data_IF_669635743258
#
_entry.id   IF_669635743258
#
_cell.length_a   1.000
_cell.length_b   1.000
_cell.length_c   1.000
_cell.angle_alpha   90.00
_cell.angle_beta   90.00
_cell.angle_gamma   90.00
#
_symmetry.space_group_name_H-M   'P 1'
#
loop_
_entity.id
_entity.type
_entity.pdbx_description
1 polymer ?
#
# COMPACT_ATOMS: atom_id res chain seq x y z
N UNK A 1 52.11 -29.77 -15.36
CA UNK A 1 51.88 -29.45 -14.06
C UNK A 1 50.58 -27.99 -14.15
N UNK A 2 49.71 -28.44 -13.16
CA UNK A 2 49.06 -27.05 -12.99
C UNK A 2 48.56 -27.29 -11.34
N UNK A 3 49.32 -26.69 -10.90
CA UNK A 3 49.18 -25.74 -9.40
C UNK A 3 47.71 -25.09 -8.87
N UNK A 4 47.74 -25.96 -8.17
CA UNK A 4 46.53 -25.11 -7.08
C UNK A 4 46.48 -23.99 -6.86
N UNK A 5 46.68 -23.19 -6.91
CA UNK A 5 46.43 -21.63 -6.36
C UNK A 5 44.90 -21.22 -5.27
N UNK A 6 45.46 -21.35 -4.09
CA UNK A 6 44.92 -21.42 -2.60
C UNK A 6 44.40 -19.78 -2.62
N UNK A 7 43.33 -19.27 -2.50
CA UNK A 7 43.15 -18.07 -2.05
C UNK A 7 42.71 -18.41 -0.35
N UNK A 8 43.94 -17.49 0.43
CA UNK A 8 43.91 -17.13 1.52
C UNK A 8 42.87 -15.94 2.06
N UNK A 9 41.86 -16.10 2.39
CA UNK A 9 40.85 -15.11 2.84
C UNK A 9 41.33 -14.08 4.02
N UNK A 10 42.35 -13.19 3.66
CA UNK A 10 42.91 -12.24 5.19
C UNK A 10 41.51 -12.03 5.66
N UNK A 11 40.90 -11.78 6.87
CA UNK A 11 40.11 -10.51 7.41
C UNK A 11 40.78 -9.97 8.26
N UNK A 12 40.65 -8.50 7.73
CA UNK A 12 40.80 -7.81 8.15
C UNK A 12 39.81 -7.02 9.27
N UNK A 13 39.70 -7.03 10.69
CA UNK A 13 38.73 -6.64 11.21
C UNK A 13 39.92 -4.62 12.15
N UNK A 14 38.61 -4.12 11.38
CA UNK A 14 38.80 -2.55 12.04
C UNK A 14 38.34 -2.66 12.99
N UNK A 15 38.74 -2.95 14.29
CA UNK A 15 37.82 -1.95 15.11
C UNK A 15 37.79 -1.12 15.57
N UNK A 16 36.50 -0.53 15.74
CA UNK A 16 36.12 1.04 16.01
C UNK A 16 36.51 1.33 17.30
N UNK A 17 36.82 2.40 17.63
CA UNK A 17 36.71 2.86 18.99
C UNK A 17 35.72 2.68 19.90
N UNK A 18 35.40 2.27 21.20
CA UNK A 18 34.83 2.18 21.65
C UNK A 18 34.03 3.99 22.26
N UNK A 19 32.65 4.38 21.87
CA UNK A 19 32.01 5.38 22.18
C UNK A 19 32.07 5.02 24.01
N UNK A 20 32.47 5.67 24.49
CA UNK A 20 32.59 5.59 25.91
C UNK A 20 30.63 6.06 26.43
N UNK A 21 29.91 5.51 26.28
CA UNK A 21 28.30 5.69 26.86
C UNK A 21 28.60 5.89 28.26
N UNK A 22 28.24 7.38 28.32
CA UNK A 22 28.57 7.41 29.99
C UNK A 22 27.28 6.70 30.30
N UNK A 23 26.82 5.60 30.66
CA UNK A 23 25.81 5.17 31.22
C UNK A 23 26.02 5.86 32.97
N UNK A 24 24.99 6.11 33.60
CA UNK A 24 25.19 6.49 34.81
C UNK A 24 25.58 5.52 35.92
N UNK A 25 26.69 5.38 35.85
CA UNK A 25 27.94 4.37 36.27
C UNK A 25 27.68 4.87 37.83
N UNK A 26 26.20 4.36 38.65
CA UNK A 26 26.50 4.98 40.07
C UNK A 26 24.42 5.01 40.75
N UNK A 27 23.63 4.35 39.75
CA UNK A 27 22.34 4.46 40.00
C UNK A 27 21.75 3.47 41.06
N UNK A 28 22.87 2.33 40.88
CA UNK A 28 22.55 1.01 41.98
C UNK A 28 23.85 0.97 42.86
N UNK A 29 24.73 1.75 42.62
CA UNK A 29 26.19 1.72 43.40
C UNK A 29 25.95 1.30 45.33
N UNK A 30 24.35 1.37 45.83
CA UNK A 30 24.13 1.43 46.88
C UNK A 30 23.12 0.31 47.33
N UNK A 31 22.87 -0.61 46.15
CA UNK A 31 21.72 -1.78 46.19
C UNK A 31 22.13 -2.71 46.59
N UNK A 32 22.08 -3.30 48.05
CA UNK A 32 22.82 -4.51 48.18
C UNK A 32 21.15 -5.67 47.85
N UNK A 33 21.07 -6.31 47.02
CA UNK A 33 20.18 -7.27 46.73
C UNK A 33 21.23 -8.52 47.13
N UNK A 34 20.12 -9.33 48.03
CA UNK A 34 21.14 -10.35 48.42
C UNK A 34 20.30 -11.54 47.34
N UNK A 35 20.55 -12.69 47.60
CA UNK A 35 20.37 -13.80 46.59
C UNK A 35 19.12 -14.53 46.69
N UNK A 36 18.52 -14.80 47.30
CA UNK A 36 17.10 -14.58 48.05
C UNK A 36 15.64 -14.13 47.44
N UNK A 37 16.29 -12.27 47.01
CA UNK A 37 15.36 -11.88 46.54
C UNK A 37 14.96 -12.06 44.69
N UNK A 38 16.37 -12.43 44.23
CA UNK A 38 16.31 -12.63 42.75
C UNK A 38 15.71 -13.92 42.65
N UNK A 39 15.10 -14.73 43.71
CA UNK A 39 14.47 -15.84 44.03
C UNK A 39 12.61 -15.49 43.64
N UNK A 40 12.18 -14.73 42.53
CA UNK A 40 10.94 -14.59 42.41
C UNK A 40 10.01 -15.86 42.30
N UNK A 41 9.21 -16.01 43.33
CA UNK A 41 8.74 -17.07 43.68
C UNK A 41 6.72 -16.81 43.41
N UNK A 42 6.52 -16.70 42.13
CA UNK A 42 5.11 -16.41 42.16
C UNK A 42 4.44 -17.64 42.92
N UNK A 43 3.71 -17.21 44.05
CA UNK A 43 2.84 -18.10 44.77
C UNK A 43 1.57 -17.46 43.30
N UNK A 44 1.02 -18.55 43.07
CA UNK A 44 -0.39 -18.69 42.29
C UNK A 44 -1.42 -18.80 43.24
N UNK A 45 -1.75 -18.04 44.23
CA UNK A 45 -3.19 -18.28 44.95
C UNK A 45 -4.56 -18.75 43.51
N UNK A 46 -4.68 -20.12 44.04
CA UNK A 46 -6.16 -20.61 43.09
C UNK A 46 -7.00 -20.05 44.02
N UNK A 47 -8.01 -19.10 43.18
CA UNK A 47 -9.23 -18.72 43.64
C UNK A 47 -10.01 -18.77 42.08
N UNK A 48 -10.89 -19.41 42.22
CA UNK A 48 -11.54 -19.75 40.95
C UNK A 48 -12.81 -18.76 40.43
N UNK A 49 -13.50 -18.41 39.23
CA UNK A 49 -14.37 -17.71 38.82
C UNK A 49 -14.70 -16.18 38.34
N UNK A 50 -14.30 -16.62 36.55
CA UNK A 50 -15.14 -16.09 35.56
C UNK A 50 -14.39 -14.12 34.71
N UNK A 51 -13.21 -14.92 34.11
CA UNK A 51 -13.15 -14.19 32.62
C UNK A 51 -13.60 -12.51 32.01
N UNK A 52 -13.24 -11.89 31.58
CA UNK A 52 -12.08 -11.64 30.67
C UNK A 52 -11.38 -10.81 30.50
N UNK A 53 -9.83 -10.97 30.85
CA UNK A 53 -8.95 -10.24 30.19
C UNK A 53 -8.35 -11.03 28.82
N UNK A 54 -7.97 -10.03 28.03
CA UNK A 54 -7.13 -10.55 26.88
C UNK A 54 -5.84 -11.69 27.23
N UNK A 55 -5.49 -13.06 26.80
CA UNK A 55 -4.49 -13.94 27.53
C UNK A 55 -3.32 -13.42 26.51
N UNK A 56 -2.26 -13.69 26.98
CA UNK A 56 -0.74 -13.67 25.92
C UNK A 56 -0.52 -15.17 26.18
N UNK A 57 -1.01 -15.48 24.83
CA UNK A 57 -0.99 -17.50 24.50
C UNK A 57 -1.43 -17.31 22.90
N UNK A 58 -0.75 -18.29 22.58
CA UNK A 58 -1.02 -19.12 20.91
C UNK A 58 -0.96 -17.79 20.24
N UNK A 59 -0.02 -17.21 19.65
CA UNK A 59 0.60 -17.47 17.98
C UNK A 59 1.51 -18.58 17.75
N UNK A 60 1.54 -19.86 18.38
CA UNK A 60 2.23 -20.91 17.85
C UNK A 60 1.33 -21.42 16.12
N UNK A 61 1.78 -20.19 15.53
CA UNK A 61 2.05 -21.17 13.81
C UNK A 61 2.77 -21.93 13.92
N UNK A 62 1.84 -23.12 13.66
CA UNK A 62 1.98 -24.30 13.34
C UNK A 62 3.24 -23.84 12.23
N UNK A 63 4.28 -24.62 12.62
CA UNK A 63 5.41 -24.81 11.45
C UNK A 63 4.87 -25.75 10.89
N UNK A 64 4.26 -25.84 10.04
CA UNK A 64 4.21 -26.57 8.93
C UNK A 64 5.21 -26.59 7.79
N UNK A 65 5.49 -27.97 7.69
CA UNK A 65 6.98 -27.98 7.50
C UNK A 65 6.99 -27.35 6.00
N UNK A 66 7.12 -26.48 5.80
CA UNK A 66 6.91 -25.48 4.50
C UNK A 66 7.92 -26.44 3.89
N UNK A 67 6.96 -26.28 2.44
CA UNK A 67 7.77 -27.00 1.40
C UNK A 67 8.88 -26.35 0.98
N UNK A 68 10.07 -26.68 0.20
CA UNK A 68 10.88 -26.21 -0.38
C UNK A 68 10.70 -25.23 -1.32
N UNK A 69 9.52 -25.19 -2.55
CA UNK A 69 8.55 -24.65 -2.99
C UNK A 69 8.17 -23.33 -2.18
N UNK A 70 7.48 -23.20 -1.15
CA UNK A 70 7.08 -22.43 -0.24
C UNK A 70 8.24 -21.42 0.06
N UNK A 71 8.99 -22.24 0.37
CA UNK A 71 10.34 -21.02 1.89
C UNK A 71 11.40 -20.36 0.46
N UNK A 72 11.30 -20.60 -1.03
CA UNK A 72 11.75 -20.11 -2.16
C UNK A 72 10.58 -19.17 -2.36
N UNK A 73 9.77 -18.82 -2.17
CA UNK A 73 8.98 -18.37 -2.86
C UNK A 73 9.08 -17.39 -1.23
N UNK A 74 8.79 -17.51 -0.40
CA UNK A 74 9.11 -16.58 0.99
C UNK A 74 9.72 -15.81 0.83
N UNK A 75 10.99 -16.59 0.57
CA UNK A 75 12.47 -15.30 0.43
C UNK A 75 12.18 -14.64 -1.12
N UNK A 76 11.43 -14.52 -1.95
CA UNK A 76 11.40 -13.94 -2.61
C UNK A 76 10.50 -12.84 -2.61
N UNK A 77 9.03 -13.32 -2.01
CA UNK A 77 8.29 -12.35 -1.84
C UNK A 77 8.93 -11.23 -0.45
N UNK A 78 10.13 -12.10 0.44
CA UNK A 78 10.29 -11.16 1.31
C UNK A 78 11.46 -10.07 0.83
N UNK A 79 12.09 -10.28 -0.26
CA UNK A 79 13.03 -9.25 -1.00
C UNK A 79 12.27 -8.72 -1.59
N UNK A 80 11.44 -9.35 -2.61
CA UNK A 80 10.53 -8.41 -3.44
C UNK A 80 9.54 -7.15 -2.40
N UNK A 81 9.32 -7.34 -1.23
CA UNK A 81 9.15 -6.22 -0.52
C UNK A 81 10.09 -5.28 0.00
N UNK A 82 11.08 -5.55 0.45
CA UNK A 82 11.99 -5.19 0.64
C UNK A 82 12.28 -4.48 -0.50
N UNK A 83 12.49 -4.29 -1.50
CA UNK A 83 12.96 -3.50 -2.76
C UNK A 83 11.97 -2.56 -3.10
N UNK A 84 10.65 -3.01 -2.78
CA UNK A 84 9.44 -2.07 -2.77
C UNK A 84 8.99 -0.85 -1.41
N UNK A 85 9.68 -1.77 -0.56
CA UNK A 85 9.74 -0.18 0.68
C UNK A 85 10.71 0.60 0.39
N UNK A 86 12.11 0.30 -0.15
CA UNK A 86 12.69 1.23 -0.37
C UNK A 86 12.83 2.27 -1.26
N UNK A 87 12.24 1.46 -2.06
CA UNK A 87 11.35 2.39 -3.22
C UNK A 87 10.69 3.57 -3.08
N UNK A 88 9.12 3.04 -1.90
CA UNK A 88 8.63 3.91 -1.83
C UNK A 88 9.37 4.93 -0.63
N UNK A 89 10.29 4.64 0.50
CA UNK A 89 10.69 5.66 0.81
C UNK A 89 11.73 6.59 0.82
N UNK A 90 12.46 6.22 -0.67
CA UNK A 90 13.20 7.33 -1.53
C UNK A 90 12.13 8.35 -2.29
N UNK A 91 11.25 7.33 -2.78
CA UNK A 91 10.09 8.22 -3.29
C UNK A 91 9.48 9.68 -2.70
N UNK A 92 8.74 9.01 -1.91
CA UNK A 92 8.23 9.99 -0.24
C UNK A 92 9.31 10.69 0.10
N UNK A 93 10.90 10.71 0.16
CA UNK A 93 11.70 11.51 0.44
C UNK A 93 12.34 12.66 -0.67
N UNK A 94 12.45 11.78 -1.86
CA UNK A 94 12.00 12.76 -3.16
C UNK A 94 11.34 14.18 -3.08
N UNK A 95 9.92 13.12 -3.36
CA UNK A 95 8.38 14.09 -2.77
C UNK A 95 8.45 15.60 -1.43
N UNK A 96 8.64 14.54 -0.61
CA UNK A 96 9.12 16.05 0.65
C UNK A 96 10.21 17.02 0.23
N UNK A 97 11.41 16.50 -0.44
CA UNK A 97 12.08 17.64 -1.10
C UNK A 97 11.85 18.14 -1.79
N UNK A 98 11.18 18.08 -3.20
CA UNK A 98 10.24 18.69 -3.97
C UNK A 98 9.34 19.81 -3.33
N UNK A 99 8.97 19.42 -2.30
CA UNK A 99 7.71 20.27 -1.59
C UNK A 99 8.63 21.24 -0.79
N UNK A 100 9.48 21.23 -0.13
CA UNK A 100 10.34 21.85 0.52
C UNK A 100 11.12 23.03 -0.65
N UNK A 101 11.68 22.46 -1.53
CA UNK A 101 12.32 23.67 -2.67
C UNK A 101 10.79 24.22 -3.28
N UNK A 102 9.54 23.81 -3.52
CA UNK A 102 8.59 24.45 -3.94
C UNK A 102 8.02 25.52 -2.23
N UNK A 103 8.03 26.73 -2.46
CA UNK A 103 7.94 27.55 -1.00
C UNK A 103 6.33 27.60 -1.74
N UNK A 104 5.79 26.77 -0.76
CA UNK A 104 3.98 26.78 -1.22
C UNK A 104 3.63 27.18 0.03
N UNK A 105 3.04 28.15 0.00
CA UNK A 105 2.25 28.86 1.40
C UNK A 105 1.14 27.82 1.37
N UNK A 106 0.57 26.96 2.85
CA UNK A 106 -0.52 26.01 2.97
C UNK A 106 0.06 24.69 2.62
N UNK A 107 1.11 23.64 2.40
CA UNK A 107 1.12 22.59 2.04
C UNK A 107 0.19 21.58 3.00
N UNK A 108 -0.71 21.39 2.02
CA UNK A 108 -1.95 20.22 2.79
C UNK A 108 -1.31 18.82 3.15
N UNK A 109 -0.35 18.67 3.17
CA UNK A 109 -0.13 17.31 3.31
C UNK A 109 -0.10 16.71 4.76
N UNK A 110 0.69 18.01 5.33
CA UNK A 110 0.29 16.87 7.16
C UNK A 110 -0.80 16.79 7.63
N UNK A 111 -1.85 17.69 6.93
CA UNK A 111 -3.32 17.56 7.37
C UNK A 111 -3.98 15.85 7.42
N UNK A 112 -3.83 15.66 5.84
CA UNK A 112 -3.78 14.03 5.23
C UNK A 112 -2.79 12.86 5.82
N UNK A 113 -1.57 13.67 6.49
CA UNK A 113 -0.49 12.37 6.74
C UNK A 113 -1.23 12.25 8.51
N UNK A 114 -1.59 13.29 8.96
CA UNK A 114 -2.53 13.15 10.61
C UNK A 114 -3.93 12.52 10.44
N UNK A 115 -4.43 11.77 9.95
CA UNK A 115 -5.97 11.33 9.20
C UNK A 115 -5.05 9.93 9.00
N UNK A 116 -5.98 8.86 9.78
CA UNK A 116 -5.71 7.09 9.20
C UNK A 116 -5.56 6.92 7.72
N UNK A 117 -5.11 6.12 7.52
CA UNK A 117 -5.15 4.98 6.18
C UNK A 117 -6.91 4.57 6.06
N UNK A 118 -7.28 4.34 4.81
CA UNK A 118 -8.58 3.85 5.00
C UNK A 118 -8.46 2.36 5.57
N UNK A 119 -7.49 1.80 4.97
CA UNK A 119 -6.45 0.47 5.58
C UNK A 119 -6.98 0.07 6.54
N UNK A 120 -6.52 0.98 7.68
CA UNK A 120 -6.61 1.15 8.91
C UNK A 120 -7.90 1.12 9.61
N UNK A 121 -8.31 1.93 9.27
CA UNK A 121 -10.08 1.82 9.68
C UNK A 121 -10.53 0.72 8.84
N UNK A 122 -10.40 0.08 7.54
CA UNK A 122 -11.26 -1.26 7.54
C UNK A 122 -10.45 -2.38 8.47
N UNK A 123 -9.42 -2.75 8.53
CA UNK A 123 -8.60 -3.76 9.75
C UNK A 123 -9.36 -3.05 10.99
N UNK A 124 -9.53 -1.75 11.16
CA UNK A 124 -10.21 -1.80 12.90
C UNK A 124 -11.44 -2.03 12.79
N UNK A 125 -12.36 -1.64 11.85
CA UNK A 125 -14.05 -1.77 11.67
C UNK A 125 -14.28 -3.30 12.04
N UNK A 126 -13.28 -4.37 11.27
CA UNK A 126 -13.97 -5.58 11.17
C UNK A 126 -13.34 -6.22 12.52
N UNK A 127 -14.30 -6.94 13.35
CA UNK A 127 -13.48 -8.01 14.56
C UNK A 127 -12.59 -9.29 13.55
N UNK A 128 -11.58 -9.61 14.36
CA UNK A 128 -11.10 -10.70 13.96
C UNK A 128 -11.78 -12.17 13.42
N UNK A 129 -13.26 -12.32 14.18
CA UNK A 129 -14.09 -13.31 13.93
C UNK A 129 -14.54 -13.35 12.44
N UNK A 130 -14.35 -12.27 11.54
CA UNK A 130 -15.28 -11.98 10.44
C UNK A 130 -14.18 -12.15 9.48
N UNK A 131 -13.28 -12.86 9.43
CA UNK A 131 -12.27 -13.09 8.15
C UNK A 131 -12.87 -14.12 7.43
N UNK A 132 -13.41 -15.02 7.80
CA UNK A 132 -14.28 -16.15 6.87
C UNK A 132 -16.13 -16.17 6.88
N UNK A 133 -16.19 -15.39 5.95
CA UNK A 133 -17.67 -14.87 5.89
C UNK A 133 -17.41 -13.81 4.54
N UNK A 134 -16.73 -14.75 3.68
CA UNK A 134 -17.45 -14.55 2.08
C UNK A 134 -18.63 -14.96 2.20
N UNK A 135 -19.42 -14.10 2.24
CA UNK A 135 -21.63 -14.14 1.81
C UNK A 135 -21.10 -14.46 0.46
N UNK A 136 -21.33 -16.11 0.42
CA UNK A 136 -21.63 -16.12 -1.10
C UNK A 136 -23.24 -15.89 -1.06
N UNK A 137 -23.64 -14.76 -1.72
CA UNK A 137 -24.39 -13.88 -2.12
C UNK A 137 -25.32 -14.65 -3.52
N UNK A 138 -26.39 -15.86 -2.86
CA UNK A 138 -26.67 -16.75 -3.88
C UNK A 138 -27.58 -15.82 -4.72
N UNK A 139 -27.28 -16.09 -5.79
CA UNK A 139 -28.31 -15.78 -7.30
C UNK A 139 -29.36 -14.71 -6.86
N UNK A 140 -29.41 -13.66 -7.47
CA UNK A 140 -30.45 -12.92 -8.21
C UNK A 140 -30.06 -12.68 -9.72
N UNK A 141 -30.35 -13.37 -10.61
CA UNK A 141 -30.23 -14.12 -11.90
C UNK A 141 -31.05 -12.84 -12.32
N UNK A 142 -30.56 -11.22 -12.24
CA UNK A 142 -30.53 -10.71 -13.57
C UNK A 142 -29.50 -10.03 -14.11
N UNK A 143 -29.45 -10.08 -15.21
CA UNK A 143 -27.78 -9.87 -16.25
C UNK A 143 -27.79 -8.59 -15.89
N UNK A 144 -27.08 -7.76 -15.18
CA UNK A 144 -26.63 -6.62 -14.73
C UNK A 144 -25.27 -6.89 -15.75
N UNK A 145 -24.90 -6.20 -16.43
CA UNK A 145 -24.09 -6.26 -17.62
C UNK A 145 -22.82 -5.38 -16.84
N UNK A 146 -22.19 -6.58 -16.31
CA UNK A 146 -21.17 -5.51 -15.15
C UNK A 146 -20.51 -4.53 -16.20
N UNK A 147 -20.34 -3.52 -15.76
CA UNK A 147 -19.35 -2.22 -16.73
C UNK A 147 -18.25 -2.57 -17.22
N UNK A 148 -18.27 -2.46 -18.43
CA UNK A 148 -17.05 -3.43 -19.30
C UNK A 148 -15.46 -2.50 -18.33
N UNK A 149 -14.91 -3.37 -18.14
CA UNK A 149 -13.37 -3.04 -17.24
C UNK A 149 -12.97 -2.00 -18.37
N UNK A 150 -13.20 -0.77 -17.50
CA UNK A 150 -12.96 0.39 -18.34
C UNK A 150 -10.89 0.54 -18.59
N UNK A 151 -10.44 -0.03 -17.43
CA UNK A 151 -8.81 -0.21 -17.43
C UNK A 151 -8.49 -0.91 -18.57
N UNK A 152 -8.10 -1.04 -19.68
CA UNK A 152 -7.22 -1.52 -20.47
C UNK A 152 -6.10 -2.21 -19.94
N UNK A 153 -5.30 -2.16 -19.32
CA UNK A 153 -4.44 -3.24 -18.51
C UNK A 153 -5.16 -4.30 -17.66
N UNK A 154 -6.32 -4.52 -17.53
CA UNK A 154 -7.07 -5.44 -16.80
C UNK A 154 -8.21 -6.47 -17.85
N UNK A 155 -7.93 -5.96 -19.07
CA UNK A 155 -8.65 -6.36 -19.99
C UNK A 155 -8.16 -7.81 -20.70
N UNK A 156 -8.41 -9.04 -21.23
CA UNK A 156 -8.34 -10.06 -21.43
C UNK A 156 -7.68 -9.58 -22.95
N UNK A 157 -6.29 -10.12 -23.32
CA UNK A 157 -5.79 -10.18 -24.69
C UNK A 157 -7.41 -9.44 -26.30
N UNK A 158 -7.59 -10.73 -26.43
CA UNK A 158 -9.09 -10.23 -27.02
C UNK A 158 -10.04 -9.83 -26.84
N UNK A 159 -10.10 -8.77 -25.24
CA UNK A 159 -11.00 -8.11 -25.48
C UNK A 159 -10.33 -6.73 -26.00
N UNK A 160 -8.94 -6.46 -25.40
CA UNK A 160 -8.26 -5.54 -26.26
C UNK A 160 -8.28 -5.05 -27.63
N UNK A 161 -7.99 -6.50 -28.03
CA UNK A 161 -8.27 -6.35 -29.64
C UNK A 161 -9.73 -5.69 -29.99
N UNK A 162 -10.87 -6.21 -29.32
CA UNK A 162 -12.00 -5.36 -29.73
C UNK A 162 -12.10 -4.14 -29.57
N UNK A 163 -11.58 -3.71 -28.68
CA UNK A 163 -11.68 -2.54 -28.12
C UNK A 163 -10.96 -1.23 -28.61
N UNK A 164 -9.97 -1.78 -29.24
CA UNK A 164 -8.54 -1.04 -30.12
C UNK A 164 -9.48 -0.84 -31.66
N UNK A 165 -10.30 -2.23 -32.02
CA UNK A 165 -10.99 -2.40 -33.46
C UNK A 165 -12.19 -0.97 -33.10
N UNK A 166 -12.75 -1.46 -32.19
CA UNK A 166 -13.85 0.14 -31.93
C UNK A 166 -13.60 1.19 -31.67
N UNK A 167 -12.75 1.13 -31.14
CA UNK A 167 -12.00 2.81 -31.01
C UNK A 167 -11.58 3.50 -32.20
N UNK A 168 -10.60 2.55 -32.90
CA UNK A 168 -10.25 3.19 -34.42
C UNK A 168 -11.52 3.28 -35.51
N UNK A 169 -12.35 3.06 -35.00
CA UNK A 169 -13.66 3.09 -36.05
C UNK A 169 -14.15 4.26 -35.77
N UNK A 170 -14.41 4.74 -34.36
CA UNK A 170 -14.85 5.52 -33.51
C UNK A 170 -14.54 6.87 -34.39
N UNK A 171 -12.70 6.74 -34.50
CA UNK A 171 -11.99 7.90 -34.35
C UNK A 171 -12.24 8.72 -35.65
N UNK A 172 -11.99 6.95 -36.37
CA UNK A 172 -11.84 7.09 -37.85
C UNK A 172 -12.99 7.92 -38.56
N UNK A 173 -14.69 7.70 -38.10
CA UNK A 173 -15.23 8.55 -38.02
C UNK A 173 -15.40 10.10 -37.81
N UNK A 174 -14.94 9.91 -36.82
CA UNK A 174 -14.92 11.68 -35.88
C UNK A 174 -13.87 12.59 -37.13
N UNK A 175 -12.74 11.88 -37.69
CA UNK A 175 -11.75 12.36 -38.44
C UNK A 175 -12.39 12.57 -39.73
N UNK A 176 -13.71 11.77 -40.54
CA UNK A 176 -14.06 11.85 -41.68
C UNK A 176 -15.17 13.00 -41.55
N UNK A 177 -15.85 13.05 -39.98
CA UNK A 177 -16.78 13.89 -39.79
C UNK A 177 -16.13 15.41 -39.46
N UNK A 178 -14.80 15.34 -39.07
CA UNK A 178 -14.39 16.80 -39.63
C UNK A 178 -13.73 17.08 -40.47
N UNK A 179 -13.42 16.19 -41.70
CA UNK A 179 -12.55 16.32 -42.63
C UNK A 179 -13.82 16.94 -43.67
N UNK A 180 -15.46 16.44 -43.47
CA UNK A 180 -16.27 16.53 -44.37
C UNK A 180 -16.89 18.45 -43.90
N UNK A 181 -16.42 18.61 -42.42
CA UNK A 181 -16.69 20.21 -42.48
C UNK A 181 -15.16 21.19 -42.71
N UNK A 182 -16.16 21.62 -44.02
CA UNK A 182 -14.81 22.53 -44.61
C UNK A 182 -14.82 23.95 -43.76
N UNK A 183 -15.29 23.92 -42.97
CA UNK A 183 -15.40 25.11 -41.72
C UNK A 183 -16.40 25.00 -40.44
N UNK A 184 -14.92 24.39 -39.76
CA UNK A 184 -15.80 24.32 -38.24
C UNK A 184 -15.57 25.72 -37.62
N UNK A 185 -15.28 26.74 -37.74
CA UNK A 185 -15.48 27.31 -37.35
C UNK A 185 -16.78 28.35 -37.20
N UNK A 186 -17.56 28.19 -38.12
CA UNK A 186 -18.70 28.37 -39.22
C UNK A 186 -19.86 27.53 -37.93
N UNK A 187 -19.86 26.42 -37.61
CA UNK A 187 -20.38 25.80 -36.67
C UNK A 187 -20.55 25.83 -35.67
N UNK A 188 -19.38 26.48 -34.95
CA UNK A 188 -19.00 26.89 -33.71
C UNK A 188 -19.98 28.32 -33.59
N UNK A 189 -20.02 29.08 -34.58
CA UNK A 189 -20.71 30.39 -34.73
C UNK A 189 -22.14 30.31 -34.69
N UNK A 190 -22.22 29.40 -35.13
CA UNK A 190 -23.91 28.48 -35.19
C UNK A 190 -24.62 28.04 -33.66
N UNK A 191 -23.60 27.55 -33.20
CA UNK A 191 -23.95 26.86 -32.29
C UNK A 191 -23.84 28.27 -30.87
N UNK A 192 -23.16 29.01 -30.90
CA UNK A 192 -22.86 30.39 -29.83
C UNK A 192 -24.28 30.88 -30.37
N UNK A 193 -24.57 31.10 -31.71
CA UNK A 193 -25.66 31.88 -32.09
C UNK A 193 -26.95 31.64 -31.28
N UNK A 194 -27.22 29.83 -31.64
CA UNK A 194 -28.25 29.12 -30.85
C UNK A 194 -28.40 29.36 -29.21
N UNK A 195 -27.25 29.26 -29.00
CA UNK A 195 -27.14 29.30 -27.00
C UNK A 195 -27.56 31.23 -26.63
N UNK A 196 -27.20 31.98 -27.35
CA UNK A 196 -27.44 33.09 -27.23
C UNK A 196 -28.76 33.48 -27.43
N UNK A 197 -29.89 32.83 -28.31
CA UNK A 197 -30.93 32.95 -28.86
C UNK A 197 -31.85 32.55 -27.20
N UNK A 198 -31.23 31.41 -26.77
CA UNK A 198 -31.89 30.51 -25.48
C UNK A 198 -31.91 30.71 -24.24
N UNK A 199 -30.39 31.99 -24.11
CA UNK A 199 -30.06 32.63 -23.13
C UNK A 199 -31.27 33.87 -22.52
N UNK A 200 -31.62 34.61 -23.63
CA UNK A 200 -32.26 36.01 -24.10
C UNK A 200 -34.05 35.02 -24.20
N UNK A 201 -34.27 34.40 -24.27
CA UNK A 201 -35.79 33.03 -24.05
C UNK A 201 -35.50 33.22 -22.31
N UNK A 202 -34.39 32.62 -22.02
CA UNK A 202 -34.89 31.99 -20.74
C UNK A 202 -34.29 33.44 -19.34
N UNK A 203 -33.96 35.07 -20.27
CA UNK A 203 -34.20 35.79 -18.98
C UNK A 203 -35.30 35.88 -17.83
N UNK A 204 -35.21 36.09 -16.96
CA UNK A 204 -35.89 36.47 -15.60
C UNK A 204 -36.83 37.25 -15.76
N UNK A 205 -38.22 36.61 -16.24
CA UNK A 205 -39.74 37.18 -15.51
C UNK A 205 -39.83 37.02 -14.28
#
# INVERSE_FOLDING_TARGET
>A
MVGKIRHVRQKIHQEAPPEESSFLAGIFAGTKITPDVLVQTLKLEEQPHVSASPTPGQKDTEKKIKSKKEKTKERRERWLNKISSIKQAKEQQAAEARRKATPVVGDMRPLISALPELSELVATATPPSMQTSRRKSRKNKVPVKRAEPTDFSQMKPAQKRKFLETETGRFGDAVRTLAAKTNPLADIGELLRKRMRQEEEQGPS
#
